data_IF_447867319253
#
_entry.id   IF_447867319253
#
_cell.length_a   1.000
_cell.length_b   1.000
_cell.length_c   1.000
_cell.angle_alpha   90.00
_cell.angle_beta   90.00
_cell.angle_gamma   90.00
#
_symmetry.space_group_name_H-M   'P 1'
#
loop_
_entity.id
_entity.type
_entity.pdbx_description
1 polymer ?
#
# COMPACT_ATOMS: atom_id res chain seq x y z
N UNK A 1 -25.27 46.80 -3.28
CA UNK A 1 -23.06 46.45 -4.01
C UNK A 1 -23.31 44.74 -3.51
N UNK A 2 -23.59 43.49 -3.27
CA UNK A 2 -23.39 42.34 -3.04
C UNK A 2 -22.37 41.62 -3.22
N UNK A 3 -22.17 41.44 -2.10
CA UNK A 3 -20.46 40.40 -2.42
C UNK A 3 -20.77 39.35 -2.14
N UNK A 4 -20.91 37.88 -3.05
CA UNK A 4 -20.98 37.09 -2.85
C UNK A 4 -19.80 36.40 -3.00
N UNK A 5 -19.46 35.72 -1.41
CA UNK A 5 -18.52 35.17 -1.04
C UNK A 5 -18.85 33.87 -1.51
N UNK A 6 -17.60 33.05 -2.57
CA UNK A 6 -17.86 31.72 -3.11
C UNK A 6 -17.60 30.95 -2.05
N UNK A 7 -18.13 30.52 -1.18
CA UNK A 7 -17.65 29.28 -0.69
C UNK A 7 -17.41 27.87 -1.29
N UNK A 8 -15.94 28.31 -1.87
CA UNK A 8 -15.45 27.00 -2.64
C UNK A 8 -14.45 25.84 -2.36
N UNK A 9 -15.11 24.35 -2.39
CA UNK A 9 -14.81 23.27 -2.57
C UNK A 9 -13.77 22.63 -1.34
N UNK A 10 -14.27 22.06 -0.10
CA UNK A 10 -13.72 21.08 0.79
C UNK A 10 -14.16 19.98 0.51
N UNK A 11 -15.30 19.72 -0.48
CA UNK A 11 -15.90 17.99 -0.28
C UNK A 11 -15.13 17.08 -0.87
N UNK A 12 -14.13 17.00 -2.03
CA UNK A 12 -13.64 15.88 -2.68
C UNK A 12 -12.50 15.14 -2.06
N UNK A 13 -11.63 16.31 -1.21
CA UNK A 13 -10.72 15.43 -0.41
C UNK A 13 -10.87 14.60 0.79
N UNK A 14 -12.16 14.86 1.73
CA UNK A 14 -12.68 13.88 2.65
C UNK A 14 -12.98 12.86 2.19
N UNK A 15 -13.95 12.34 1.49
CA UNK A 15 -14.23 11.28 0.56
C UNK A 15 -13.51 10.14 -0.01
N UNK A 16 -12.03 10.81 -0.23
CA UNK A 16 -11.48 9.96 -0.60
C UNK A 16 -10.30 9.13 0.38
N UNK A 17 -10.57 9.94 1.87
CA UNK A 17 -10.36 9.37 2.94
C UNK A 17 -10.74 8.68 3.68
N UNK A 18 -12.52 8.30 3.22
CA UNK A 18 -13.40 7.71 3.85
C UNK A 18 -13.64 6.31 3.39
N UNK A 19 -13.45 6.20 1.75
CA UNK A 19 -13.54 5.10 0.89
C UNK A 19 -12.65 4.30 1.40
N UNK A 20 -11.37 4.74 2.18
CA UNK A 20 -10.27 4.26 2.03
C UNK A 20 -9.37 3.16 3.26
N UNK A 21 -9.66 4.45 4.46
CA UNK A 21 -9.83 4.24 5.55
C UNK A 21 -10.65 3.43 6.00
N UNK A 22 -10.88 2.14 6.92
CA UNK A 22 -11.85 1.85 8.05
C UNK A 22 -11.38 1.19 9.16
N UNK A 23 -11.87 2.07 10.05
CA UNK A 23 -11.58 1.79 11.75
C UNK A 23 -12.41 0.80 11.82
N UNK A 24 -12.02 -0.26 13.10
CA UNK A 24 -12.50 -0.97 14.17
C UNK A 24 -11.58 -1.61 14.59
N UNK A 25 -12.59 -1.76 16.32
CA UNK A 25 -11.97 -2.10 17.22
C UNK A 25 -11.87 -3.39 17.92
N UNK A 26 -10.28 -3.91 17.92
CA UNK A 26 -10.08 -5.31 18.35
C UNK A 26 -9.78 -5.39 19.91
N UNK A 27 -9.51 -6.61 20.30
CA UNK A 27 -8.89 -6.39 21.99
C UNK A 27 -7.63 -6.31 22.14
N UNK A 28 -6.86 -5.84 21.08
CA UNK A 28 -5.68 -5.40 20.96
C UNK A 28 -5.70 -3.76 20.85
N UNK A 29 -6.43 -2.94 20.72
CA UNK A 29 -6.74 -1.46 20.60
C UNK A 29 -7.36 -1.48 19.33
N UNK A 30 -7.40 -0.04 18.64
CA UNK A 30 -8.33 0.12 17.20
C UNK A 30 -7.57 -0.07 16.34
N UNK A 31 -7.80 -0.53 15.51
CA UNK A 31 -7.31 -1.32 13.99
C UNK A 31 -7.84 -0.41 12.90
N UNK A 32 -6.91 -0.16 11.91
CA UNK A 32 -7.60 0.44 10.50
C UNK A 32 -6.68 0.06 9.59
N UNK A 33 -8.03 -0.79 8.89
CA UNK A 33 -7.89 -0.90 7.46
C UNK A 33 -7.99 -0.16 6.40
N UNK A 34 -6.54 0.28 5.92
CA UNK A 34 -5.93 0.93 4.96
C UNK A 34 -6.56 0.00 3.35
N UNK A 35 -8.12 0.19 2.66
CA UNK A 35 -8.08 -0.72 1.25
C UNK A 35 -7.19 -0.56 0.65
N UNK A 36 -7.57 -1.80 -0.65
CA UNK A 36 -6.99 -2.09 -1.60
C UNK A 36 -6.68 -0.61 -2.82
N UNK A 37 -4.96 -0.67 -2.89
CA UNK A 37 -4.58 0.02 -4.11
C UNK A 37 -3.99 -1.17 -4.68
N UNK A 38 -4.01 -1.21 -6.43
CA UNK A 38 -3.75 -1.43 -7.39
C UNK A 38 -2.44 -0.28 -8.26
N UNK A 39 -1.42 -0.74 -8.11
CA UNK A 39 -0.26 -0.08 -8.59
C UNK A 39 0.02 -0.24 -10.53
N UNK A 40 0.24 1.01 -11.04
CA UNK A 40 -0.28 0.97 -12.35
C UNK A 40 1.19 0.95 -13.04
N UNK A 41 2.23 1.03 -12.52
CA UNK A 41 3.91 0.44 -13.26
C UNK A 41 4.51 -0.64 -12.14
N UNK A 42 5.01 -1.97 -12.85
CA UNK A 42 5.33 -2.94 -12.88
C UNK A 42 6.16 -3.57 -13.59
N UNK A 43 7.02 -4.74 -13.28
CA UNK A 43 7.81 -5.13 -13.97
C UNK A 43 6.97 -6.28 -15.17
N UNK A 44 7.72 -6.51 -16.69
CA UNK A 44 6.92 -6.58 -17.65
C UNK A 44 6.23 -8.22 -17.40
N UNK A 45 6.28 -8.66 -16.63
CA UNK A 45 6.20 -10.18 -16.16
C UNK A 45 4.54 -10.03 -15.28
N UNK A 46 4.73 -9.15 -14.34
CA UNK A 46 3.56 -8.64 -13.46
C UNK A 46 2.58 -8.18 -14.26
N UNK A 47 1.83 -8.25 -13.96
CA UNK A 47 -0.21 -8.20 -14.82
C UNK A 47 -0.64 -7.31 -13.78
N UNK A 48 -0.59 -7.99 -12.49
CA UNK A 48 -1.43 -7.33 -11.59
C UNK A 48 -0.74 -6.91 -10.28
N UNK A 49 -0.57 -6.07 -9.34
CA UNK A 49 0.20 -5.79 -8.43
C UNK A 49 -1.06 -4.84 -7.38
N UNK A 50 -1.50 -5.57 -6.51
CA UNK A 50 -2.71 -4.70 -5.41
C UNK A 50 -2.26 -5.36 -3.78
N UNK A 51 -2.35 -4.06 -3.27
CA UNK A 51 -2.11 -4.66 -1.66
C UNK A 51 -2.91 -3.89 -1.14
N UNK A 52 -3.36 -4.24 0.42
CA UNK A 52 -3.95 -3.54 1.23
C UNK A 52 -3.29 -3.21 2.04
N UNK A 53 -3.69 -2.74 3.23
CA UNK A 53 -2.55 -2.65 4.92
C UNK A 53 -3.50 -2.62 5.87
N UNK A 54 -3.07 -3.32 6.99
CA UNK A 54 -4.09 -3.02 7.85
C UNK A 54 -2.75 -2.43 9.47
N UNK A 55 -2.94 -1.38 10.32
CA UNK A 55 -2.29 -1.15 11.06
C UNK A 55 -3.48 -1.24 12.67
N UNK A 56 -2.71 -1.88 13.32
CA UNK A 56 -3.02 -1.62 15.41
C UNK A 56 -2.24 -0.69 15.87
N UNK A 57 -3.04 0.53 16.52
CA UNK A 57 -3.11 1.73 17.43
C UNK A 57 -1.76 0.80 18.54
N UNK A 58 -1.08 1.83 18.53
CA UNK A 58 0.08 1.64 19.37
C UNK A 58 1.54 0.20 19.13
N UNK A 59 0.74 -0.20 17.63
CA UNK A 59 1.96 -1.30 17.10
C UNK A 59 2.80 -0.57 16.84
N UNK A 60 4.31 -0.91 16.40
CA UNK A 60 5.45 -0.56 15.45
C UNK A 60 5.69 -0.80 14.63
N UNK A 61 4.68 -2.17 13.67
CA UNK A 61 4.49 -2.41 12.39
C UNK A 61 3.03 -2.46 11.98
N UNK A 62 2.87 -2.57 10.93
CA UNK A 62 1.80 -2.73 10.27
C UNK A 62 1.68 -4.18 9.41
N UNK A 63 0.54 -4.85 9.26
CA UNK A 63 0.43 -6.18 8.11
C UNK A 63 0.44 -5.36 6.59
N UNK A 64 0.67 -5.44 6.00
CA UNK A 64 0.49 -5.61 4.20
C UNK A 64 0.45 -6.96 3.16
N UNK A 65 -1.00 -7.30 2.94
CA UNK A 65 -0.96 -7.90 2.27
C UNK A 65 -1.34 -7.99 0.72
N UNK A 66 -0.57 -8.31 0.04
CA UNK A 66 -0.61 -8.12 -1.28
C UNK A 66 -0.33 -9.64 -2.41
N UNK A 67 -1.44 -9.14 -3.57
CA UNK A 67 -1.68 -10.14 -4.75
C UNK A 67 -1.02 -9.91 -5.59
N UNK A 68 0.19 -10.59 -6.26
CA UNK A 68 0.76 -10.35 -7.41
C UNK A 68 -0.38 -11.34 -8.65
N UNK A 69 -0.52 -11.23 -9.84
CA UNK A 69 -0.99 -12.02 -10.68
C UNK A 69 0.05 -12.06 -11.97
N UNK A 70 0.56 -13.36 -12.41
CA UNK A 70 1.83 -13.45 -13.52
C UNK A 70 1.54 -14.39 -14.33
N UNK A 71 1.97 -14.30 -15.30
CA UNK A 71 2.17 -15.74 -16.26
C UNK A 71 3.06 -17.05 -15.42
N UNK A 72 4.15 -16.58 -14.25
CA UNK A 72 4.94 -17.31 -13.48
C UNK A 72 4.21 -17.48 -12.45
N UNK A 73 4.36 -18.88 -11.33
CA UNK A 73 4.35 -18.70 -9.96
C UNK A 73 5.10 -17.87 -9.65
N UNK A 74 4.81 -16.92 -8.46
CA UNK A 74 5.34 -15.85 -8.25
C UNK A 74 5.65 -16.12 -6.17
N UNK A 75 6.39 -17.20 -5.51
CA UNK A 75 5.91 -17.83 -4.11
C UNK A 75 7.12 -16.51 -3.41
N UNK A 76 6.57 -15.71 -3.24
CA UNK A 76 7.05 -14.43 -2.78
C UNK A 76 8.07 -14.56 -0.84
N UNK A 77 9.49 -14.84 -0.85
CA UNK A 77 10.25 -15.03 0.20
C UNK A 77 10.38 -13.20 0.63
N UNK A 78 10.84 -12.32 -0.47
CA UNK A 78 11.16 -11.25 0.53
C UNK A 78 10.24 -10.15 -0.16
N UNK A 79 10.22 -8.63 0.69
CA UNK A 79 9.62 -7.70 0.16
C UNK A 79 10.50 -6.31 0.52
N UNK A 80 10.52 -5.84 0.05
CA UNK A 80 11.24 -4.61 -0.06
C UNK A 80 10.29 -2.94 -0.22
N UNK A 81 10.57 -1.88 0.56
CA UNK A 81 9.20 -0.81 0.39
C UNK A 81 10.70 0.13 0.28
N UNK A 82 11.04 1.16 -1.16
CA UNK A 82 12.16 2.62 -1.54
C UNK A 82 11.42 3.19 -2.02
N UNK A 83 11.74 4.55 -1.63
CA UNK A 83 11.77 5.85 -2.62
C UNK A 83 13.37 6.15 -2.99
N UNK A 84 14.32 5.35 -3.43
CA UNK A 84 15.58 5.63 -3.66
C UNK A 84 16.60 6.42 -2.93
N UNK A 85 16.34 6.77 -1.66
CA UNK A 85 16.77 7.82 -0.74
C UNK A 85 16.50 7.07 0.36
N UNK A 86 16.06 5.89 0.97
CA UNK A 86 15.20 5.48 1.84
C UNK A 86 15.19 3.80 1.67
N UNK A 87 15.01 3.04 2.28
CA UNK A 87 14.43 1.68 1.88
C UNK A 87 14.43 0.85 3.40
N UNK A 88 12.91 -0.06 3.38
CA UNK A 88 12.60 -0.58 4.45
C UNK A 88 12.01 -2.31 4.04
N UNK A 89 12.69 -2.94 4.99
CA UNK A 89 12.75 -4.60 4.59
C UNK A 89 11.46 -5.04 5.45
N UNK A 90 10.76 -5.91 4.39
CA UNK A 90 9.75 -6.76 5.39
C UNK A 90 10.09 -7.76 5.82
N UNK A 91 9.55 -8.19 7.27
CA UNK A 91 9.56 -9.22 8.42
C UNK A 91 8.24 -10.00 8.07
N UNK A 92 8.23 -11.73 8.11
CA UNK A 92 7.22 -12.29 8.10
C UNK A 92 6.66 -12.47 7.17
N UNK A 93 7.31 -12.25 5.88
CA UNK A 93 6.83 -13.04 4.73
C UNK A 93 6.67 -14.38 4.87
N UNK A 94 5.02 -14.10 4.31
CA UNK A 94 4.19 -15.59 4.36
C UNK A 94 3.39 -16.09 3.05
N UNK A 95 3.12 -16.35 2.07
CA UNK A 95 2.00 -16.92 1.25
C UNK A 95 0.91 -16.96 2.03
N UNK A 96 -0.01 -16.61 1.72
CA UNK A 96 -1.63 -16.84 2.09
C UNK A 96 -2.25 -17.93 1.09
N UNK A 97 -2.28 -17.71 -0.23
CA UNK A 97 -2.73 -18.66 -0.79
C UNK A 97 -2.34 -18.47 -2.07
N UNK A 98 -2.45 -19.37 -3.18
CA UNK A 98 -2.35 -19.80 -4.89
C UNK A 98 -3.53 -19.65 -5.25
N UNK A 99 -3.58 -19.62 -6.42
CA UNK A 99 -4.71 -20.25 -7.10
C UNK A 99 -4.33 -20.19 -8.89
N UNK A 100 -4.84 -20.88 -10.00
CA UNK A 100 -4.17 -20.29 -11.05
C UNK A 100 -5.89 -19.85 -11.58
N UNK A 101 -5.79 -18.96 -12.30
CA UNK A 101 -7.20 -18.32 -13.28
C UNK A 101 -6.52 -18.33 -14.51
N UNK A 102 -7.03 -18.01 -15.55
CA UNK A 102 -6.96 -18.19 -17.18
C UNK A 102 -5.48 -18.02 -17.55
N UNK A 103 -4.72 -18.85 -17.28
CA UNK A 103 -3.38 -19.22 -17.72
C UNK A 103 -1.97 -18.26 -16.47
N UNK A 104 -3.02 -17.62 -15.61
CA UNK A 104 -2.28 -16.92 -14.46
C UNK A 104 -2.06 -18.02 -13.34
N UNK A 105 -1.31 -17.18 -12.67
CA UNK A 105 -0.64 -17.85 -11.21
C UNK A 105 -1.16 -16.01 -10.88
N UNK A 106 -2.44 -16.62 -9.72
CA UNK A 106 -2.66 -15.18 -8.35
C UNK A 106 -1.82 -15.57 -7.08
N UNK A 107 -0.95 -15.12 -6.83
CA UNK A 107 -0.17 -15.27 -5.41
C UNK A 107 -0.52 -14.11 -4.50
N UNK A 108 -1.22 -14.73 -3.19
CA UNK A 108 -1.32 -13.73 -2.33
C UNK A 108 -0.38 -13.66 -0.83
N UNK A 109 -0.04 -12.54 -0.65
CA UNK A 109 0.97 -13.03 0.56
C UNK A 109 0.89 -11.69 1.40
N UNK A 110 1.25 -11.77 2.46
CA UNK A 110 1.21 -11.25 4.35
C UNK A 110 2.74 -10.86 4.05
N UNK A 111 2.64 -9.68 4.55
CA UNK A 111 4.27 -9.57 5.31
C UNK A 111 4.48 -8.48 6.43
N UNK A 112 5.13 -8.40 7.27
CA UNK A 112 5.05 -6.80 8.52
C UNK A 112 6.04 -6.39 8.19
N UNK A 113 5.83 -4.72 7.88
CA UNK A 113 6.84 -3.32 7.74
C UNK A 113 6.40 -2.09 8.87
N UNK A 114 7.83 -1.86 9.22
CA UNK A 114 7.83 -1.09 10.20
C UNK A 114 7.07 0.27 9.67
N UNK A 115 5.79 0.81 10.73
CA UNK A 115 4.25 1.39 10.38
C UNK A 115 5.76 3.04 10.64
N UNK A 116 6.54 3.21 11.42
CA UNK A 116 7.34 4.72 11.21
C UNK A 116 8.35 4.59 9.75
N UNK A 117 8.44 3.72 9.16
CA UNK A 117 9.22 3.42 7.68
C UNK A 117 8.20 3.85 6.62
N UNK A 118 7.52 3.28 6.79
CA UNK A 118 5.72 3.44 5.90
C UNK A 118 5.25 4.57 5.86
N UNK A 119 5.44 5.35 7.33
CA UNK A 119 4.56 6.80 7.34
C UNK A 119 5.59 7.38 6.58
N UNK A 120 7.31 7.88 6.88
CA UNK A 120 8.37 8.14 6.00
C UNK A 120 8.33 8.46 4.76
N UNK A 121 8.15 6.79 4.38
CA UNK A 121 8.40 6.63 2.55
C UNK A 121 6.91 7.24 2.24
N UNK A 122 5.75 7.38 2.34
CA UNK A 122 4.59 7.45 2.25
C UNK A 122 4.24 9.32 1.99
N UNK A 123 4.42 10.11 2.96
CA UNK A 123 5.20 11.07 2.89
C UNK A 123 6.47 11.87 2.41
N UNK A 124 7.12 11.15 1.47
CA UNK A 124 8.39 11.87 0.65
C UNK A 124 7.70 12.32 -0.34
N UNK A 125 8.24 13.10 -1.40
CA UNK A 125 7.97 13.61 -2.74
C UNK A 125 7.87 12.34 -4.11
N UNK A 126 9.36 11.51 -3.28
CA UNK A 126 9.62 10.72 -4.54
C UNK A 126 8.29 9.09 -4.38
N UNK A 127 7.95 8.84 -5.58
CA UNK A 127 7.01 7.37 -5.41
C UNK A 127 7.82 6.20 -4.62
N UNK A 128 7.15 5.84 -4.25
CA UNK A 128 7.39 4.22 -3.37
C UNK A 128 8.02 2.97 -4.47
N UNK A 129 8.36 2.46 -4.64
CA UNK A 129 8.86 1.11 -5.19
C UNK A 129 8.93 0.06 -4.17
N UNK A 130 7.72 -1.10 -4.72
CA UNK A 130 7.94 -2.06 -3.73
C UNK A 130 8.80 -3.00 -4.80
N UNK A 131 9.80 -3.51 -4.21
CA UNK A 131 10.50 -4.96 -4.71
C UNK A 131 10.17 -5.79 -4.06
N UNK A 132 9.71 -7.13 -4.54
CA UNK A 132 9.02 -8.33 -4.01
C UNK A 132 10.10 -9.74 -5.08
N UNK A 133 10.96 -10.44 -4.41
CA UNK A 133 11.61 -11.73 -4.65
C UNK A 133 11.03 -12.50 -4.30
N UNK A 134 11.10 -13.71 -5.37
CA UNK A 134 10.41 -15.14 -5.48
C UNK A 134 10.87 -15.97 -4.46
N UNK A 135 11.06 -17.52 -4.27
CA UNK A 135 11.81 -18.22 -3.80
C UNK A 135 12.98 -18.99 -4.78
N UNK A 136 12.81 -18.49 -5.94
CA UNK A 136 13.73 -19.24 -6.90
C UNK A 136 14.38 -17.68 -7.30
N UNK A 137 14.38 -16.38 -6.64
CA UNK A 137 15.64 -15.66 -6.34
C UNK A 137 15.42 -14.57 -8.06
N UNK A 138 13.75 -14.97 -8.75
CA UNK A 138 13.54 -13.91 -9.33
C UNK A 138 13.11 -12.44 -8.59
N UNK A 139 13.33 -11.36 -8.79
CA UNK A 139 13.13 -9.49 -8.54
C UNK A 139 12.20 -9.29 -9.55
N UNK A 140 10.87 -8.91 -8.80
CA UNK A 140 9.97 -8.09 -9.85
C UNK A 140 9.78 -6.79 -8.66
N UNK A 141 9.11 -5.84 -9.46
CA UNK A 141 9.04 -4.01 -8.96
C UNK A 141 7.56 -3.88 -9.07
N UNK A 142 6.94 -3.24 -8.39
CA UNK A 142 5.63 -2.32 -8.75
C UNK A 142 5.75 -0.73 -8.21
N UNK A 143 5.34 0.00 -8.90
CA UNK A 143 5.16 1.49 -8.54
C UNK A 143 3.94 2.00 -8.91
N UNK A 144 4.07 3.75 -8.50
CA UNK A 144 2.79 4.14 -8.85
C UNK A 144 3.70 5.23 -9.90
N UNK A 145 2.73 5.43 -10.90
CA UNK A 145 2.81 6.57 -12.15
C UNK A 145 3.57 7.79 -10.82
N UNK A 146 3.98 9.01 -11.58
CA UNK A 146 4.25 10.52 -10.87
C UNK A 146 2.44 10.41 -10.64
N UNK A 147 1.75 10.49 -11.24
CA UNK A 147 0.54 11.12 -11.26
C UNK A 147 -0.05 10.74 -10.13
N UNK A 148 -0.31 9.49 -9.92
CA UNK A 148 -1.01 8.39 -9.31
C UNK A 148 -0.04 8.54 -7.28
N UNK A 149 1.07 8.88 -7.83
CA UNK A 149 1.94 9.03 -6.47
C UNK A 149 1.77 10.34 -5.92
N UNK A 150 1.33 11.61 -6.55
CA UNK A 150 1.22 13.12 -6.03
C UNK A 150 -0.83 12.87 -5.78
N UNK A 151 -1.40 11.61 -5.92
CA UNK A 151 -2.46 11.60 -5.09
C UNK A 151 -2.29 10.68 -4.30
N UNK A 152 -1.89 9.81 -4.18
CA UNK A 152 -1.76 9.22 -2.72
C UNK A 152 -1.16 9.29 -1.58
N UNK A 153 0.20 10.28 -2.37
CA UNK A 153 0.43 10.65 -1.16
C UNK A 153 -0.39 11.67 0.09
N UNK A 154 -1.06 11.94 -0.73
CA UNK A 154 -2.13 13.00 -0.02
C UNK A 154 -3.47 12.80 0.46
N UNK A 155 -3.08 11.22 0.13
CA UNK A 155 -4.80 10.42 0.90
C UNK A 155 -3.49 9.86 1.69
N UNK A 156 -2.33 9.48 1.77
CA UNK A 156 -1.53 8.50 3.23
C UNK A 156 -1.56 9.88 3.85
N UNK A 157 -1.02 10.91 3.65
CA UNK A 157 -0.89 12.11 4.55
C UNK A 157 -2.25 12.71 5.73
N UNK A 158 -3.14 12.13 5.06
CA UNK A 158 -4.12 12.46 5.57
C UNK A 158 -4.84 11.09 7.03
N UNK A 159 -4.44 9.97 5.66
CA UNK A 159 -4.72 8.50 6.56
C UNK A 159 -3.65 8.29 7.90
N UNK A 160 -2.55 8.92 7.81
CA UNK A 160 -1.67 9.23 8.97
C UNK A 160 -1.60 10.13 10.05
N UNK A 161 -2.26 11.45 9.54
CA UNK A 161 -2.80 12.47 10.45
C UNK A 161 -4.21 11.89 11.58
N UNK A 162 -5.31 10.80 10.53
CA UNK A 162 -6.22 10.26 11.35
C UNK A 162 -5.51 9.54 12.07
N UNK A 163 -4.58 8.58 12.23
CA UNK A 163 -4.58 7.48 12.60
C UNK A 163 -3.62 8.01 13.87
N UNK A 164 -2.85 9.23 13.74
CA UNK A 164 -2.04 9.54 15.47
C UNK A 164 -3.16 10.80 16.42
N UNK A 165 -4.59 10.96 15.99
CA UNK A 165 -5.22 11.35 16.56
C UNK A 165 -5.55 10.79 17.94
#
# INVERSE_FOLDING_TARGET
MMIMLATGIAGTSAQSVSNRLNPFSTKKGDAYFIGNKKLSERSKDIKRFVFDMTYVSHCDSLTMNFTVISPNREDISRLSVSNGTFTTEASDVKLLYHETKSSNFVVRTTAQLSYKDIKKLYTSDTPVVFTFTDTAGRTNTATYSTGDWKKEKAVFEKIFYTINI
#
